data_IF_967539372753
#
_entry.id   IF_967539372753
#
_cell.length_a   1.000
_cell.length_b   1.000
_cell.length_c   1.000
_cell.angle_alpha   90.00
_cell.angle_beta   90.00
_cell.angle_gamma   90.00
#
_symmetry.space_group_name_H-M   'P 1'
#
loop_
_entity.id
_entity.type
_entity.pdbx_description
1 polymer ?
#
# COMPACT_ATOMS: atom_id res chain seq x y z
N UNK A 1 -1.26 -0.70 -19.15
CA UNK A 1 -0.79 0.90 -18.63
C UNK A 1 -1.01 1.95 -19.69
N UNK A 2 -1.09 2.97 -19.47
CA UNK A 2 -1.27 4.18 -20.15
C UNK A 2 -0.93 5.50 -20.33
N UNK A 3 -0.36 5.90 -21.41
CA UNK A 3 0.64 7.14 -21.08
C UNK A 3 -0.27 8.66 -20.42
N UNK A 4 -0.20 9.00 -19.80
CA UNK A 4 -1.00 9.80 -19.15
C UNK A 4 -1.49 10.81 -20.32
N UNK A 5 -2.93 11.96 -20.01
CA UNK A 5 -3.29 12.76 -20.92
C UNK A 5 -3.49 13.80 -20.68
N UNK A 6 -3.18 15.15 -20.98
CA UNK A 6 -3.49 16.40 -20.78
C UNK A 6 -5.27 16.31 -19.87
N UNK A 7 -5.09 16.85 -18.90
CA UNK A 7 -6.30 16.65 -17.82
C UNK A 7 -6.68 17.92 -17.29
N UNK A 8 -7.57 18.76 -17.46
CA UNK A 8 -8.10 20.14 -16.84
C UNK A 8 -7.56 19.89 -15.27
N UNK A 9 -7.15 20.60 -14.43
CA UNK A 9 -6.36 20.54 -12.85
C UNK A 9 -7.33 20.29 -12.40
N UNK A 10 -8.79 21.06 -12.38
CA UNK A 10 -9.96 21.62 -11.50
C UNK A 10 -11.03 20.12 -11.63
N UNK A 11 -10.53 19.16 -12.11
CA UNK A 11 -10.64 17.53 -11.97
C UNK A 11 -10.36 16.86 -10.87
N UNK A 12 -9.07 17.93 -10.23
CA UNK A 12 -8.43 16.59 -9.53
C UNK A 12 -9.63 17.01 -8.23
N UNK A 13 -9.99 18.44 -8.03
CA UNK A 13 -10.75 18.11 -6.71
C UNK A 13 -12.64 17.20 -7.46
N UNK A 14 -12.83 16.98 -8.01
CA UNK A 14 -13.87 16.67 -8.52
C UNK A 14 -14.21 15.05 -7.84
N UNK A 15 -15.35 14.73 -7.97
CA UNK A 15 -15.91 13.46 -7.38
C UNK A 15 -15.73 12.52 -8.54
N UNK A 16 -15.04 11.45 -8.05
CA UNK A 16 -14.90 9.86 -9.07
C UNK A 16 -15.86 9.80 -9.70
N UNK A 17 -17.54 9.67 -9.77
CA UNK A 17 -18.58 9.34 -10.57
C UNK A 17 -18.63 10.57 -12.15
N UNK A 18 -18.04 11.61 -11.76
CA UNK A 18 -18.56 12.39 -12.91
C UNK A 18 -17.33 12.50 -13.95
N UNK A 19 -16.09 11.68 -13.65
CA UNK A 19 -15.25 11.30 -14.65
C UNK A 19 -15.04 10.46 -15.58
N UNK A 20 -15.13 10.81 -17.00
CA UNK A 20 -14.63 10.18 -18.20
C UNK A 20 -13.14 9.55 -18.04
N UNK A 21 -13.05 8.38 -18.06
CA UNK A 21 -11.88 7.55 -18.31
C UNK A 21 -11.09 8.03 -19.65
N UNK A 22 -9.78 8.80 -19.73
CA UNK A 22 -9.32 9.34 -20.27
C UNK A 22 -7.89 8.42 -20.54
N UNK A 23 -7.83 7.63 -21.80
CA UNK A 23 -6.51 7.03 -21.83
C UNK A 23 -5.66 7.05 -22.62
N UNK A 24 -3.87 7.00 -22.71
CA UNK A 24 -2.90 7.60 -23.62
C UNK A 24 -3.06 6.51 -24.42
N UNK A 25 -2.00 5.75 -25.29
CA UNK A 25 -1.13 5.10 -25.49
C UNK A 25 -1.07 4.22 -24.71
N UNK A 26 -0.70 3.33 -25.07
CA UNK A 26 -0.17 1.78 -24.25
C UNK A 26 1.35 1.90 -23.98
N UNK A 27 1.87 1.63 -22.78
CA UNK A 27 2.82 1.91 -22.25
C UNK A 27 3.71 0.76 -22.41
N UNK A 28 5.10 1.17 -23.17
CA UNK A 28 5.91 -0.44 -23.15
C UNK A 28 6.29 -0.82 -21.78
N UNK A 29 5.25 -0.74 -21.00
CA UNK A 29 5.56 -1.32 -19.58
C UNK A 29 5.80 -3.30 -19.73
N UNK A 30 5.82 -3.80 -20.63
CA UNK A 30 5.99 -5.55 -20.86
C UNK A 30 7.90 -5.59 -20.83
N UNK A 31 8.25 -4.32 -21.82
CA UNK A 31 9.50 -4.51 -21.59
C UNK A 31 10.34 -4.01 -20.49
N UNK A 32 9.80 -3.04 -19.62
CA UNK A 32 10.40 -2.62 -18.86
C UNK A 32 10.29 -3.84 -17.22
N UNK A 33 9.28 -4.64 -17.52
CA UNK A 33 8.90 -5.92 -16.54
C UNK A 33 9.88 -7.05 -17.03
N UNK A 34 10.26 -7.05 -18.40
CA UNK A 34 10.99 -8.23 -19.09
C UNK A 34 12.30 -7.83 -18.49
N UNK A 35 12.61 -6.40 -18.47
CA UNK A 35 14.06 -5.83 -17.93
C UNK A 35 14.51 -6.27 -16.49
N UNK A 36 13.15 -6.05 -15.22
CA UNK A 36 13.63 -5.99 -14.22
C UNK A 36 13.88 -7.64 -14.00
N UNK A 37 12.53 -8.48 -14.56
CA UNK A 37 12.70 -9.91 -14.43
C UNK A 37 14.22 -10.49 -14.70
N UNK A 38 14.70 -10.22 -15.84
CA UNK A 38 15.52 -10.06 -16.36
C UNK A 38 17.49 -10.15 -15.45
N UNK A 39 17.13 -9.10 -14.33
CA UNK A 39 17.80 -8.41 -13.54
C UNK A 39 17.58 -9.05 -12.38
N UNK A 40 16.95 -10.72 -12.43
CA UNK A 40 16.79 -11.15 -10.87
C UNK A 40 15.86 -10.45 -10.42
N UNK A 41 14.20 -9.68 -10.49
CA UNK A 41 13.54 -9.60 -9.66
C UNK A 41 12.21 -10.60 -10.53
N UNK A 42 11.68 -10.62 -9.11
CA UNK A 42 10.30 -11.59 -8.89
C UNK A 42 9.39 -10.65 -8.61
N UNK A 43 8.85 -11.19 -10.34
CA UNK A 43 7.47 -10.66 -10.37
C UNK A 43 6.22 -11.19 -9.76
N UNK A 44 5.44 -10.53 -9.12
CA UNK A 44 4.69 -11.06 -8.03
C UNK A 44 3.15 -10.69 -8.88
N UNK A 45 3.14 -10.43 -10.24
CA UNK A 45 1.55 -10.16 -10.93
C UNK A 45 1.09 -11.33 -11.06
N UNK A 46 -0.03 -11.32 -10.61
CA UNK A 46 -0.96 -12.62 -10.04
C UNK A 46 -0.35 -14.26 -9.65
N UNK A 47 0.72 -13.85 -9.15
CA UNK A 47 1.49 -15.67 -8.26
C UNK A 47 1.30 -15.00 -6.76
N UNK A 48 1.83 -16.44 -6.54
CA UNK A 48 2.10 -16.57 -4.89
C UNK A 48 3.66 -17.43 -4.68
N UNK A 49 4.50 -16.56 -4.12
CA UNK A 49 5.68 -17.33 -4.02
C UNK A 49 6.28 -17.30 -2.43
N UNK A 50 6.82 -18.65 -2.36
CA UNK A 50 7.59 -18.15 -1.25
C UNK A 50 9.10 -18.00 -1.58
N UNK A 51 9.68 -17.06 -0.75
CA UNK A 51 10.88 -16.66 -1.00
C UNK A 51 11.54 -16.92 0.61
N UNK A 52 12.87 -17.54 0.58
CA UNK A 52 14.21 -17.70 1.88
C UNK A 52 14.91 -16.28 1.32
N UNK A 53 15.09 -16.71 2.99
CA UNK A 53 15.69 -14.88 3.53
C UNK A 53 16.51 -15.02 4.60
N UNK A 54 17.42 -14.86 4.81
CA UNK A 54 18.66 -15.64 6.15
C UNK A 54 17.74 -16.59 6.67
N UNK A 55 17.81 -17.71 6.28
CA UNK A 55 16.99 -19.31 6.64
C UNK A 55 15.43 -19.10 7.21
N UNK A 56 15.01 -18.22 6.67
CA UNK A 56 13.42 -17.27 7.35
C UNK A 56 12.40 -17.79 5.85
N UNK A 57 11.33 -18.23 6.00
CA UNK A 57 10.61 -18.18 4.49
C UNK A 57 9.27 -17.33 4.77
N UNK A 58 9.45 -16.55 4.13
CA UNK A 58 8.42 -15.22 3.50
C UNK A 58 7.82 -16.12 2.75
N UNK A 59 6.77 -15.99 2.84
CA UNK A 59 5.42 -15.77 1.98
C UNK A 59 4.78 -14.75 1.26
N UNK A 60 4.95 -14.51 0.04
CA UNK A 60 4.35 -13.38 -0.64
C UNK A 60 3.50 -13.45 -1.87
N UNK A 61 2.47 -12.83 -1.91
CA UNK A 61 1.62 -12.60 -3.75
C UNK A 61 1.23 -11.10 -3.84
N UNK A 62 1.02 -10.91 -5.07
CA UNK A 62 1.11 -9.80 -6.03
C UNK A 62 -0.10 -9.58 -6.63
N UNK A 63 -0.79 -8.77 -7.08
CA UNK A 63 -1.91 -8.39 -7.75
C UNK A 63 -1.57 -7.41 -8.91
N UNK A 64 -1.95 -7.11 -9.82
CA UNK A 64 -2.20 -6.00 -10.39
C UNK A 64 -3.18 -4.81 -9.91
N UNK A 65 -2.70 -3.71 -11.05
CA UNK A 65 -3.61 -2.62 -10.28
C UNK A 65 -4.59 -2.59 -10.15
N UNK A 66 -5.42 -2.68 -9.01
CA UNK A 66 -7.03 -2.72 -8.19
C UNK A 66 -7.86 -1.14 -9.25
N UNK A 67 -6.99 -0.25 -9.25
CA UNK A 67 -7.70 0.75 -10.15
C UNK A 67 -8.14 0.77 -10.99
N UNK A 68 -7.43 0.15 -11.93
CA UNK A 68 -7.69 -0.40 -13.81
C UNK A 68 -8.58 -1.19 -13.62
N UNK A 69 -8.69 -2.03 -12.33
CA UNK A 69 -9.74 -3.58 -12.37
C UNK A 69 -8.91 -4.74 -13.10
N UNK A 70 -7.40 -4.43 -12.71
CA UNK A 70 -6.57 -5.49 -13.38
C UNK A 70 -6.13 -6.54 -12.45
N UNK A 71 -6.75 -6.28 -11.26
CA UNK A 71 -6.11 -6.79 -9.83
C UNK A 71 -6.21 -8.22 -9.98
N UNK A 72 -7.35 -8.82 -9.91
CA UNK A 72 -7.17 -10.38 -10.42
C UNK A 72 -7.17 -11.11 -9.20
N UNK A 73 -7.74 -10.88 -8.12
CA UNK A 73 -7.51 -11.25 -7.29
C UNK A 73 -7.51 -12.97 -6.79
N UNK A 74 -8.64 -13.16 -7.69
CA UNK A 74 -8.92 -15.19 -7.68
C UNK A 74 -7.86 -15.60 -8.18
N UNK A 75 -6.69 -15.23 -8.81
CA UNK A 75 -5.70 -16.10 -9.25
C UNK A 75 -5.03 -16.66 -8.01
N UNK A 76 -4.58 -15.74 -6.96
CA UNK A 76 -4.18 -15.27 -6.07
C UNK A 76 -4.48 -16.17 -4.94
N UNK A 77 -5.92 -16.29 -4.62
CA UNK A 77 -6.79 -16.80 -3.57
C UNK A 77 -6.79 -17.52 -2.96
N UNK A 78 -6.85 -17.56 -1.23
CA UNK A 78 -6.61 -18.44 -0.53
C UNK A 78 -6.08 -18.56 0.87
N UNK A 79 -5.68 -19.60 1.82
CA UNK A 79 -4.90 -19.12 2.98
C UNK A 79 -3.50 -19.29 2.74
N UNK A 80 -3.08 -17.81 3.27
CA UNK A 80 -1.51 -17.50 3.08
C UNK A 80 -0.52 -18.75 3.86
N UNK A 81 0.55 -18.96 3.18
CA UNK A 81 1.11 -19.64 4.13
C UNK A 81 1.30 -19.91 5.54
N UNK A 82 0.51 -20.42 6.54
CA UNK A 82 1.05 -20.22 8.19
C UNK A 82 2.35 -21.01 8.56
N UNK A 83 3.09 -21.83 8.14
CA UNK A 83 4.77 -21.80 8.00
C UNK A 83 5.51 -20.90 8.19
N UNK A 84 5.31 -20.14 6.93
CA UNK A 84 5.72 -18.76 7.11
C UNK A 84 6.44 -17.92 7.95
N UNK A 85 7.39 -16.89 8.67
CA UNK A 85 7.91 -16.28 9.37
C UNK A 85 6.84 -14.66 9.14
N UNK A 86 6.73 -14.46 7.98
CA UNK A 86 5.64 -13.01 7.75
C UNK A 86 5.27 -14.03 6.26
N UNK A 87 4.03 -12.88 6.18
CA UNK A 87 3.54 -13.23 4.77
C UNK A 87 2.97 -11.53 4.35
N UNK A 88 3.61 -11.65 2.99
CA UNK A 88 3.72 -10.15 2.55
C UNK A 88 2.87 -10.15 1.25
N UNK A 89 1.75 -9.29 1.22
CA UNK A 89 0.81 -8.77 0.26
C UNK A 89 1.59 -7.70 -0.65
N UNK A 90 1.39 -7.84 -2.33
CA UNK A 90 1.74 -6.48 -2.87
C UNK A 90 0.67 -5.99 -3.49
N UNK A 91 0.11 -4.79 -3.92
CA UNK A 91 -0.39 -4.28 -4.42
C UNK A 91 -0.16 -2.75 -5.24
N UNK A 92 -0.44 -2.30 -6.10
CA UNK A 92 -0.29 -1.27 -6.81
C UNK A 92 -1.27 -0.29 -5.95
N UNK A 93 -2.78 -0.81 -5.65
CA UNK A 93 -3.60 0.53 -5.52
C UNK A 93 -4.04 -0.13 -4.28
N UNK A 94 -3.61 0.49 -2.96
CA UNK A 94 -5.10 0.19 -1.65
C UNK A 94 -6.38 0.17 -1.72
N UNK A 95 -7.08 -0.77 -3.04
CA UNK A 95 -8.59 -0.95 -2.90
C UNK A 95 -9.23 -1.49 -1.85
N UNK A 96 -9.92 -1.12 -0.96
CA UNK A 96 -10.26 -1.79 0.57
C UNK A 96 -10.75 -3.42 -0.22
N UNK A 97 -11.72 -3.59 -1.15
CA UNK A 97 -11.88 -4.93 -1.87
C UNK A 97 -10.84 -5.61 -1.67
N UNK A 98 -9.99 -5.26 -1.96
CA UNK A 98 -8.45 -5.96 -2.37
C UNK A 98 -8.00 -6.20 -0.72
N UNK A 99 -7.57 -5.54 -0.28
CA UNK A 99 -7.13 -5.68 1.13
C UNK A 99 -7.97 -6.16 2.11
N UNK A 100 -9.33 -6.15 1.80
CA UNK A 100 -10.37 -7.23 2.43
C UNK A 100 -10.19 -8.86 2.62
N UNK A 101 -9.68 -9.23 0.54
CA UNK A 101 -9.32 -10.44 0.19
C UNK A 101 -8.03 -10.50 1.15
N UNK A 102 -7.01 -9.83 0.89
CA UNK A 102 -5.66 -10.36 1.68
C UNK A 102 -5.56 -10.55 3.24
N UNK A 103 -6.83 -9.77 3.94
CA UNK A 103 -6.99 -9.89 5.45
C UNK A 103 -7.65 -10.75 5.77
N UNK A 104 -8.64 -11.43 4.81
CA UNK A 104 -9.34 -12.64 5.04
C UNK A 104 -8.17 -13.94 4.72
N UNK A 105 -7.49 -14.00 3.73
CA UNK A 105 -6.36 -14.95 3.58
C UNK A 105 -5.29 -14.81 4.78
N UNK A 106 -5.52 -13.84 5.60
CA UNK A 106 -4.23 -14.24 6.67
C UNK A 106 -2.81 -13.20 6.07
N UNK A 107 -2.81 -12.31 5.32
CA UNK A 107 -1.74 -12.19 5.08
C UNK A 107 -1.06 -10.69 6.59
N UNK A 108 0.12 -10.91 6.95
CA UNK A 108 0.44 -9.88 7.89
C UNK A 108 0.55 -8.68 7.66
N UNK A 109 1.17 -8.51 6.63
CA UNK A 109 1.73 -6.96 5.91
C UNK A 109 1.32 -7.25 4.47
N UNK A 110 0.69 -5.82 3.87
CA UNK A 110 0.05 -5.53 2.33
C UNK A 110 1.08 -4.56 2.24
N UNK A 111 1.95 -4.41 1.21
CA UNK A 111 2.70 -3.00 0.33
C UNK A 111 2.00 -2.52 -0.59
N UNK A 112 1.60 -1.43 -0.42
CA UNK A 112 0.62 -0.83 -1.34
C UNK A 112 1.55 0.85 -2.34
N UNK A 113 0.95 1.25 -3.05
CA UNK A 113 1.83 3.01 -3.71
C UNK A 113 0.28 3.16 -3.85
N UNK A 114 0.12 4.15 -5.19
CA UNK A 114 -0.90 4.80 -6.18
C UNK A 114 -0.75 6.11 -5.42
N UNK A 115 -1.04 6.25 -4.01
CA UNK A 115 -1.44 7.26 -3.74
C UNK A 115 -0.74 8.56 -3.72
N UNK A 116 0.36 8.19 -3.38
CA UNK A 116 1.52 9.56 -3.80
C UNK A 116 1.50 9.87 -2.78
N UNK A 117 1.26 9.43 -1.19
CA UNK A 117 1.03 10.68 -0.41
C UNK A 117 -0.26 11.34 -0.23
N UNK A 118 -1.56 11.41 -1.35
CA UNK A 118 -2.00 12.53 -1.35
C UNK A 118 -1.44 13.72 -2.44
N UNK A 119 -0.57 13.54 -2.71
CA UNK A 119 0.01 14.90 -3.88
C UNK A 119 0.34 16.34 -3.18
N UNK A 120 -0.68 16.95 -2.68
CA UNK A 120 -1.01 18.01 -2.00
C UNK A 120 -2.04 17.77 -0.58
N UNK A 121 -0.88 17.73 0.34
CA UNK A 121 -1.31 17.92 1.38
C UNK A 121 -1.90 19.39 2.19
N UNK A 122 -2.71 20.21 3.12
CA UNK A 122 -2.86 20.88 3.71
C UNK A 122 -2.03 20.81 5.17
N UNK A 123 -1.25 21.31 5.45
CA UNK A 123 -0.43 21.12 6.78
C UNK A 123 -1.68 21.01 7.89
N UNK A 124 -1.31 20.31 8.92
CA UNK A 124 -2.22 19.89 9.71
C UNK A 124 -3.32 18.95 9.81
N UNK A 125 -3.99 19.08 8.48
CA UNK A 125 -5.09 18.42 8.03
C UNK A 125 -4.73 16.92 6.44
N UNK A 126 -3.71 17.15 6.43
CA UNK A 126 -3.11 15.75 5.52
C UNK A 126 -3.71 15.76 4.12
N UNK A 127 -3.67 14.94 3.08
CA UNK A 127 -4.01 14.37 2.24
C UNK A 127 -5.25 14.89 1.27
N UNK A 128 -5.33 15.68 0.79
CA UNK A 128 -6.95 16.66 0.10
C UNK A 128 -7.48 15.62 -0.40
N UNK A 129 -7.20 14.27 -1.19
CA UNK A 129 -7.73 13.75 -2.13
C UNK A 129 -6.29 12.48 -2.04
N UNK A 130 -7.16 11.29 -2.23
CA UNK A 130 -6.39 9.75 -2.25
C UNK A 130 -6.46 9.18 -3.50
N UNK A 131 -7.27 9.60 -4.37
CA UNK A 131 -8.05 8.77 -5.52
C UNK A 131 -8.06 7.37 -4.98
N UNK A 132 -8.28 6.93 -4.76
CA UNK A 132 -8.63 5.51 -4.15
C UNK A 132 -9.98 5.35 -3.01
N UNK A 133 -10.38 4.47 -2.95
CA UNK A 133 -11.34 4.63 -1.84
C UNK A 133 -10.86 4.70 -0.20
N UNK A 134 -9.59 4.51 -0.33
CA UNK A 134 -9.10 4.51 1.22
C UNK A 134 -9.36 5.99 1.72
N UNK A 135 -9.41 5.77 3.24
CA UNK A 135 -9.29 6.61 4.02
C UNK A 135 -8.10 7.77 3.96
N UNK A 136 -8.30 8.95 4.08
CA UNK A 136 -7.16 10.01 3.81
C UNK A 136 -6.05 9.95 4.76
N UNK A 137 -6.45 9.42 6.17
CA UNK A 137 -5.50 9.10 7.26
C UNK A 137 -4.36 8.28 6.69
N UNK A 138 -4.75 7.08 5.89
CA UNK A 138 -3.69 5.88 5.30
C UNK A 138 -3.57 6.23 4.16
N UNK A 139 -3.07 7.31 3.42
CA UNK A 139 -2.79 7.55 2.20
C UNK A 139 -1.31 7.54 2.38
N UNK A 140 -0.67 7.25 3.26
CA UNK A 140 0.96 7.28 3.54
C UNK A 140 1.01 6.69 5.09
N UNK A 141 2.29 5.32 5.03
CA UNK A 141 2.33 5.27 5.87
C UNK A 141 1.90 3.90 6.64
N UNK A 142 2.79 3.41 7.53
CA UNK A 142 2.15 2.34 7.96
C UNK A 142 0.76 2.93 9.03
N UNK A 143 -0.52 1.55 8.60
CA UNK A 143 -1.68 1.61 9.33
C UNK A 143 -2.12 0.31 9.95
N UNK A 144 -3.19 -0.27 10.33
CA UNK A 144 -3.87 -1.32 10.57
C UNK A 144 -5.05 -1.59 9.32
N UNK A 145 -5.10 -2.66 8.85
CA UNK A 145 -6.38 -3.12 8.03
C UNK A 145 -7.25 -4.08 8.48
N UNK A 146 -7.88 -4.41 8.61
CA UNK A 146 -9.05 -5.39 9.23
C UNK A 146 -8.84 -5.64 11.13
N UNK A 147 -8.08 -6.71 11.89
CA UNK A 147 -8.44 -7.02 12.76
C UNK A 147 -6.42 -7.08 13.23
N UNK A 148 -5.48 -7.64 12.35
CA UNK A 148 -4.35 -8.04 12.54
C UNK A 148 -3.17 -7.80 11.07
N UNK A 149 -4.12 -7.37 9.95
CA UNK A 149 -3.04 -6.62 9.32
C UNK A 149 -2.51 -5.36 8.84
N UNK A 150 -1.05 -5.29 8.69
CA UNK A 150 -0.78 -4.25 8.90
C UNK A 150 -0.57 -3.08 7.09
N UNK A 151 -0.94 -2.41 6.88
CA UNK A 151 -0.82 -1.56 5.65
C UNK A 151 -0.28 -0.45 5.49
N UNK A 152 1.31 -0.79 4.45
CA UNK A 152 1.79 0.48 4.38
C UNK A 152 1.69 0.49 3.14
N UNK A 153 1.28 2.32 2.93
CA UNK A 153 1.16 2.49 1.59
C UNK A 153 2.17 3.69 1.24
N UNK A 154 3.57 3.31 0.18
CA UNK A 154 4.27 4.42 0.09
C UNK A 154 3.83 5.61 -1.02
N UNK A 155 4.63 7.30 0.17
CA UNK A 155 4.39 8.10 -1.21
C UNK A 155 4.86 7.54 -2.12
N UNK A 156 5.99 7.11 -2.66
CA UNK A 156 6.81 6.99 -3.57
C UNK A 156 7.72 8.37 -4.29
N UNK A 157 8.56 8.36 -5.06
CA UNK A 157 9.61 9.20 -5.20
C UNK A 157 9.04 10.23 -6.42
N UNK A 158 8.49 9.70 -7.29
CA UNK A 158 7.86 10.20 -8.60
C UNK A 158 6.48 10.97 -8.47
N UNK A 159 5.97 12.02 -8.92
CA UNK A 159 5.21 13.29 -9.03
C UNK A 159 4.22 12.87 -10.14
N UNK A 160 3.23 12.99 -10.48
CA UNK A 160 1.91 12.62 -11.43
C UNK A 160 2.44 13.54 -12.75
N UNK A 161 2.52 13.62 -13.89
CA UNK A 161 2.90 14.51 -15.32
C UNK A 161 1.88 15.44 -14.95
N UNK A 162 1.02 15.40 -14.67
CA UNK A 162 0.17 16.64 -14.54
C UNK A 162 0.41 17.23 -13.73
N UNK A 163 0.03 16.44 -12.44
CA UNK A 163 0.28 17.33 -11.17
C UNK A 163 1.91 17.68 -10.91
N UNK A 164 2.66 17.79 -11.33
CA UNK A 164 3.78 17.67 -10.69
C UNK A 164 4.54 18.52 -9.70
N UNK A 165 3.66 19.36 -8.86
CA UNK A 165 3.78 19.68 -8.13
C UNK A 165 3.43 18.78 -6.55
N UNK A 166 4.67 18.51 -5.48
CA UNK A 166 4.23 18.03 -4.37
C UNK A 166 4.48 19.21 -3.37
N UNK A 167 2.69 19.35 -2.61
CA UNK A 167 2.89 20.44 -1.45
C UNK A 167 2.63 19.67 0.16
N UNK A 168 3.71 19.99 0.92
CA UNK A 168 3.92 19.69 2.38
C UNK A 168 3.84 17.25 1.97
N UNK A 169 4.44 17.40 1.17
CA UNK A 169 4.25 15.41 0.53
C UNK A 169 5.66 15.73 -0.34
N UNK A 170 7.06 15.28 0.72
CA UNK A 170 8.26 14.91 -0.03
C UNK A 170 8.24 13.72 -0.50
N UNK A 171 8.60 13.30 -1.43
CA UNK A 171 9.58 12.15 -1.85
C UNK A 171 9.99 11.23 -1.02
N UNK A 172 9.89 9.95 -1.21
CA UNK A 172 9.46 8.98 0.17
C UNK A 172 10.37 7.56 -0.53
N UNK A 173 11.25 7.07 0.33
CA UNK A 173 11.96 5.32 0.41
C UNK A 173 11.47 5.58 1.41
N UNK A 174 11.04 3.89 1.90
CA UNK A 174 10.52 3.35 2.99
C UNK A 174 11.34 2.02 3.73
N UNK A 175 11.84 2.71 5.05
CA UNK A 175 12.60 1.41 5.28
C UNK A 175 11.67 0.80 6.16
N UNK A 176 11.35 -0.24 6.05
CA UNK A 176 10.46 -0.68 6.98
C UNK A 176 11.64 -2.58 7.84
N UNK A 177 11.16 -2.35 9.26
CA UNK A 177 11.77 -3.27 10.34
C UNK A 177 10.57 -4.03 10.64
N UNK A 178 10.89 -5.08 9.88
CA UNK A 178 9.83 -6.22 10.69
C UNK A 178 10.53 -7.45 11.81
N UNK A 179 9.24 -7.15 13.15
CA UNK A 179 9.96 -7.45 14.32
C UNK A 179 8.94 -8.91 14.40
N UNK A 180 9.58 -10.16 15.46
CA UNK A 180 8.68 -11.12 15.94
C UNK A 180 7.14 -10.68 15.93
N UNK A 181 5.70 -11.29 15.83
CA UNK A 181 4.99 -11.02 16.97
C UNK A 181 4.98 -11.36 18.20
N UNK A 182 4.98 -10.24 19.03
CA UNK A 182 5.18 -10.82 20.59
C UNK A 182 3.96 -11.82 21.03
N UNK A 183 4.81 -12.80 21.96
CA UNK A 183 3.75 -13.61 21.97
C UNK A 183 3.01 -13.45 23.73
N UNK A 184 1.66 -13.00 23.21
CA UNK A 184 0.84 -12.23 24.40
C UNK A 184 1.06 -13.84 25.38
N UNK A 185 1.41 -13.71 26.29
CA UNK A 185 1.48 -14.91 27.17
C UNK A 185 0.04 -13.86 28.12
N UNK A 186 -1.09 -14.62 28.30
CA UNK A 186 -1.93 -14.21 28.77
C UNK A 186 -1.77 -13.74 30.14
N UNK A 187 -0.84 -12.58 30.24
CA UNK A 187 -0.76 -12.43 31.69
C UNK A 187 -1.96 -10.82 32.54
N UNK A 188 -2.62 -11.32 32.86
CA UNK A 188 -3.49 -10.13 33.69
C UNK A 188 -2.66 -8.76 33.51
N UNK A 189 -3.64 -8.34 33.13
CA UNK A 189 -3.03 -6.48 33.84
C UNK A 189 -3.16 -6.74 35.34
N UNK A 190 -1.96 -6.05 35.72
CA UNK A 190 -2.01 -5.20 37.01
C UNK A 190 -1.57 -4.17 36.63
N UNK A 191 -2.40 -3.13 36.99
CA UNK A 191 -2.20 -1.63 36.56
C UNK A 191 -1.45 -0.93 37.56
N UNK A 192 -0.56 -0.82 36.44
CA UNK A 192 0.42 0.08 37.01
C UNK A 192 -0.01 1.77 37.24
N UNK A 193 0.11 2.42 39.03
CA UNK A 193 -0.83 3.53 39.08
C UNK A 193 -0.38 4.76 38.63
N UNK A 194 -0.95 5.20 37.42
CA UNK A 194 -0.71 6.94 37.32
C UNK A 194 -0.58 7.49 38.59
N UNK A 195 0.65 7.92 38.36
CA UNK A 195 1.23 9.39 39.26
C UNK A 195 0.99 10.34 38.28
N UNK A 196 0.36 11.10 38.35
CA UNK A 196 0.27 12.54 38.36
C UNK A 196 1.35 13.18 39.30
N UNK A 197 2.13 14.12 38.24
CA UNK A 197 2.72 14.97 38.96
C UNK A 197 2.21 16.39 38.29
N UNK A 198 1.67 16.54 39.41
CA UNK A 198 1.16 18.70 39.38
C UNK A 198 2.14 19.24 39.72
N UNK A 199 2.86 20.09 39.53
CA UNK A 199 3.21 21.36 40.30
C UNK A 199 3.58 22.43 38.95
N UNK A 200 3.09 23.35 38.85
CA UNK A 200 2.94 25.04 38.37
C UNK A 200 4.25 25.78 38.30
N UNK A 201 4.77 26.39 37.71
CA UNK A 201 5.11 27.59 37.47
C UNK A 201 5.09 28.25 35.96
#
# INVERSE_FOLDING_TARGET
>A
YYAPKPKNPARYLMPKGKKKRIHGEHLPWRDLRAAFVEHGWDDLTHVRRTIEVADQYVFTAGVDDAHLRRDRYADIAGPADRGAAVRIGVTHSPEPRVLDEFAGDGYDLVLAGHTHGGQLRVPGYGALVTNCELDRTRARGASRWGAQMWLHVSAGLGTSPYAPARFACPPEASLLTLVPRGTTSDNHRKAAPRKARNTVR
#
